data_IF_111262379762
#
_entry.id   IF_111262379762
#
_cell.length_a   1.000
_cell.length_b   1.000
_cell.length_c   1.000
_cell.angle_alpha   90.00
_cell.angle_beta   90.00
_cell.angle_gamma   90.00
#
_symmetry.space_group_name_H-M   'P 1'
#
loop_
_entity.id
_entity.type
_entity.pdbx_description
1 polymer ?
#
# COMPACT_ATOMS: atom_id res chain seq x y z
N UNK A 1 10.15 24.03 -4.52
CA UNK A 1 8.88 23.96 -3.62
C UNK A 1 8.74 22.16 -3.35
N UNK A 2 8.81 22.01 -2.38
CA UNK A 2 8.15 20.30 -2.17
C UNK A 2 6.21 20.57 -2.43
N UNK A 3 5.53 19.49 -3.16
CA UNK A 3 4.31 19.82 -3.38
C UNK A 3 3.54 19.27 -2.48
N UNK A 4 2.68 19.38 -1.59
CA UNK A 4 1.78 19.00 -0.43
C UNK A 4 0.84 18.14 -1.28
N UNK A 5 0.64 16.83 -1.05
CA UNK A 5 0.29 15.70 -2.21
C UNK A 5 -1.23 15.36 -1.06
N UNK A 6 -1.29 15.46 0.21
CA UNK A 6 -2.33 15.03 1.17
C UNK A 6 -3.40 16.65 0.73
N UNK A 7 -4.59 16.13 0.89
CA UNK A 7 -5.79 16.96 0.50
C UNK A 7 -5.72 17.86 -1.02
N UNK A 8 -4.69 16.90 -2.26
CA UNK A 8 -4.93 16.89 -3.68
C UNK A 8 -5.29 15.83 -3.96
N UNK A 9 -5.52 15.65 -5.50
CA UNK A 9 -5.57 14.51 -6.24
C UNK A 9 -4.30 13.61 -5.83
N UNK A 10 -5.01 12.38 -5.75
CA UNK A 10 -3.25 11.25 -5.45
C UNK A 10 -3.15 11.64 -7.45
N UNK A 11 -1.84 11.05 -7.34
CA UNK A 11 -0.73 10.64 -8.60
C UNK A 11 -1.39 9.77 -9.12
N UNK A 12 -1.65 9.86 -10.30
CA UNK A 12 -2.34 8.21 -10.90
C UNK A 12 -1.44 7.58 -11.64
N UNK A 13 -2.35 6.34 -11.51
CA UNK A 13 -0.80 5.21 -11.84
C UNK A 13 -1.66 4.05 -12.67
N UNK A 14 -0.67 3.60 -13.70
CA UNK A 14 -0.96 2.42 -14.32
C UNK A 14 -0.09 1.80 -14.11
N UNK A 15 -0.30 -0.03 -13.57
CA UNK A 15 1.26 -0.93 -13.75
C UNK A 15 0.41 -2.16 -13.76
N UNK A 16 1.00 -3.37 -14.48
CA UNK A 16 0.91 -4.88 -14.05
C UNK A 16 0.89 -5.15 -12.67
N UNK A 17 -0.02 -5.63 -12.15
CA UNK A 17 -0.05 -6.58 -10.67
C UNK A 17 -0.69 -8.27 -10.82
N UNK A 18 0.19 -8.18 -9.92
CA UNK A 18 -0.40 -10.09 -9.44
C UNK A 18 -1.30 -10.27 -8.83
N UNK A 19 -2.52 -10.95 -8.54
CA UNK A 19 -3.21 -11.57 -7.58
C UNK A 19 -2.65 -11.64 -6.34
N UNK A 20 -3.41 -11.83 -5.84
CA UNK A 20 -2.97 -12.32 -4.39
C UNK A 20 -2.37 -13.77 -4.12
N UNK A 21 -3.53 -14.58 -4.94
CA UNK A 21 -3.49 -15.80 -5.08
C UNK A 21 -2.57 -16.57 -6.61
N UNK A 22 -1.49 -16.12 -6.70
CA UNK A 22 -0.80 -15.90 -7.94
C UNK A 22 -1.10 -16.60 -9.49
N UNK A 23 -2.59 -16.37 -9.46
CA UNK A 23 -3.48 -17.17 -10.42
C UNK A 23 -3.17 -16.01 -12.01
N UNK A 24 -3.52 -14.49 -11.69
CA UNK A 24 -3.18 -13.78 -12.81
C UNK A 24 -2.64 -12.38 -13.05
N UNK A 25 -2.03 -12.35 -13.93
CA UNK A 25 -1.12 -11.38 -13.88
C UNK A 25 -2.25 -10.09 -14.71
N UNK A 26 -2.52 -9.22 -14.34
CA UNK A 26 -3.54 -8.11 -14.70
C UNK A 26 -2.53 -6.64 -14.39
N UNK A 27 -3.77 -5.68 -15.73
CA UNK A 27 -3.24 -4.00 -15.58
C UNK A 27 -4.29 -3.55 -13.96
N UNK A 28 -3.33 -2.91 -13.35
CA UNK A 28 -4.58 -2.14 -12.33
C UNK A 28 -4.02 -0.39 -12.81
N UNK A 29 -5.10 0.03 -12.12
CA UNK A 29 -5.00 1.76 -11.81
C UNK A 29 -5.51 2.42 -11.17
N UNK A 30 -5.10 3.47 -10.58
CA UNK A 30 -6.26 4.45 -9.78
C UNK A 30 -7.81 4.02 -10.31
N UNK A 31 -7.94 4.47 -11.29
CA UNK A 31 -9.21 4.63 -11.94
C UNK A 31 -10.03 3.16 -11.56
N UNK A 32 -9.69 2.32 -11.08
CA UNK A 32 -9.94 1.13 -10.56
C UNK A 32 -10.91 0.66 -9.26
N UNK A 33 -10.21 1.74 -8.59
CA UNK A 33 -10.34 1.99 -7.04
C UNK A 33 -11.64 3.06 -6.62
N UNK A 34 -12.02 3.59 -7.83
CA UNK A 34 -13.19 4.86 -8.01
C UNK A 34 -14.06 4.17 -7.08
N UNK A 35 -14.71 4.95 -6.44
CA UNK A 35 -15.71 4.87 -5.22
C UNK A 35 -15.46 3.85 -3.67
N UNK A 36 -14.34 3.61 -3.63
CA UNK A 36 -13.46 2.79 -2.86
C UNK A 36 -12.36 3.53 -2.09
N UNK A 37 -11.79 3.68 -1.05
CA UNK A 37 -10.87 3.45 0.22
C UNK A 37 -9.91 3.00 -0.76
N UNK A 38 -8.82 3.00 -0.53
CA UNK A 38 -7.39 2.41 -1.38
C UNK A 38 -6.17 3.03 -0.31
N UNK A 39 -5.93 1.72 0.44
CA UNK A 39 -4.73 1.93 1.33
C UNK A 39 -3.74 1.41 0.18
N UNK A 40 -2.56 2.04 -0.13
CA UNK A 40 -1.21 2.02 -1.77
C UNK A 40 -0.25 2.21 -0.71
N UNK A 41 0.31 1.05 -1.05
CA UNK A 41 1.89 0.66 -0.04
C UNK A 41 3.09 0.55 -0.78
N UNK A 42 4.19 1.29 -0.69
CA UNK A 42 5.31 1.07 -1.57
C UNK A 42 6.47 -0.18 -0.39
N UNK A 43 7.20 -0.90 -1.17
CA UNK A 43 8.49 -1.54 0.16
C UNK A 43 9.53 -1.54 -1.32
N UNK A 44 10.72 -1.98 -0.92
CA UNK A 44 11.76 -2.02 -0.86
C UNK A 44 11.99 -3.22 -2.22
N UNK A 45 11.74 -4.01 -1.83
CA UNK A 45 12.09 -5.53 -2.52
C UNK A 45 11.53 -6.63 -2.39
N UNK A 46 11.28 -7.46 -3.47
CA UNK A 46 10.54 -8.95 -2.73
C UNK A 46 11.99 -9.69 -2.49
N UNK A 47 11.81 -11.13 -1.61
CA UNK A 47 12.21 -11.74 -1.00
C UNK A 47 13.85 -10.97 -0.02
N UNK A 48 13.21 -10.06 0.81
CA UNK A 48 13.84 -9.52 2.02
C UNK A 48 13.54 -9.88 3.09
N UNK A 49 13.84 -8.88 3.86
CA UNK A 49 13.78 -9.39 5.58
C UNK A 49 12.12 -8.71 6.16
N UNK A 50 12.54 -7.07 6.25
CA UNK A 50 11.44 -6.66 6.58
C UNK A 50 10.10 -6.42 5.70
N UNK A 51 9.93 -6.47 4.56
CA UNK A 51 9.41 -6.27 3.91
C UNK A 51 7.62 -7.48 3.65
N UNK A 52 8.67 -8.86 3.91
CA UNK A 52 7.46 -9.93 4.26
C UNK A 52 6.45 -9.62 5.70
N UNK A 53 7.16 -9.12 6.67
CA UNK A 53 6.60 -9.12 7.49
C UNK A 53 5.89 -8.05 7.92
N UNK A 54 5.73 -6.78 6.97
CA UNK A 54 4.63 -5.76 7.03
C UNK A 54 3.62 -6.42 5.97
N UNK A 55 3.69 -7.20 4.55
CA UNK A 55 3.11 -7.72 3.65
C UNK A 55 2.22 -8.60 4.21
N UNK A 56 2.71 -9.80 5.18
CA UNK A 56 1.96 -10.54 5.64
C UNK A 56 1.15 -10.11 6.70
N UNK A 57 1.36 -9.21 7.49
CA UNK A 57 0.43 -8.60 8.71
C UNK A 57 -0.66 -7.80 8.24
N UNK A 58 -0.30 -7.57 6.59
CA UNK A 58 -1.63 -6.15 6.07
C UNK A 58 -2.50 -7.44 5.71
N UNK A 59 -2.06 -8.77 4.59
CA UNK A 59 -3.10 -9.73 4.38
C UNK A 59 -3.56 -10.38 5.48
N UNK A 60 -2.95 -10.73 6.47
CA UNK A 60 -4.17 -10.96 7.74
C UNK A 60 -4.76 -10.21 7.99
N UNK A 61 -4.90 -8.64 8.00
CA UNK A 61 -6.00 -7.95 8.32
C UNK A 61 -6.79 -7.67 7.46
N UNK A 62 -6.20 -8.17 6.02
CA UNK A 62 -7.04 -7.73 4.95
C UNK A 62 -8.54 -7.57 4.85
N UNK A 63 -9.46 -8.85 5.50
CA UNK A 63 -10.90 -8.63 5.70
C UNK A 63 -11.48 -7.21 6.62
N UNK A 64 -10.47 -6.75 7.27
CA UNK A 64 -10.97 -5.61 8.49
C UNK A 64 -11.23 -4.52 7.66
N UNK A 65 -10.29 -4.44 6.44
CA UNK A 65 -10.17 -3.13 5.60
C UNK A 65 -11.35 -3.22 4.61
N UNK A 66 -11.57 -4.54 3.92
CA UNK A 66 -12.61 -4.80 3.45
C UNK A 66 -14.00 -4.56 3.41
N UNK A 67 -13.80 -4.76 4.93
CA UNK A 67 -15.30 -4.49 5.34
C UNK A 67 -15.43 -3.05 6.14
N UNK A 68 -15.05 -1.88 6.19
CA UNK A 68 -15.00 -0.55 6.10
C UNK A 68 -14.70 -0.23 4.76
N UNK A 69 -14.94 -1.08 3.74
CA UNK A 69 -15.11 -0.21 2.27
C UNK A 69 -13.80 -0.14 1.76
N UNK A 70 -12.40 -0.29 1.93
CA UNK A 70 -10.96 -0.23 1.53
C UNK A 70 -10.53 -1.53 0.80
N UNK A 71 -9.61 -1.30 0.25
CA UNK A 71 -8.85 -1.98 -0.94
C UNK A 71 -7.30 -1.65 -0.65
N UNK A 72 -6.37 -2.41 -0.73
CA UNK A 72 -5.48 -2.79 -0.58
C UNK A 72 -4.43 -2.95 -1.96
N UNK A 73 -3.59 -2.25 -2.28
CA UNK A 73 -2.14 -2.21 -2.98
C UNK A 73 -0.73 -2.35 -2.87
N UNK A 74 0.29 -3.47 -2.75
CA UNK A 74 1.08 -3.08 -2.48
C UNK A 74 1.87 -3.07 -3.78
N UNK A 75 3.04 -2.20 -3.96
CA UNK A 75 3.53 -1.86 -4.84
C UNK A 75 5.59 -1.54 -4.58
N UNK A 76 6.39 -2.33 -5.73
CA UNK A 76 7.32 -2.33 -5.57
C UNK A 76 8.13 -1.74 -6.90
N UNK A 77 9.38 -1.83 -7.03
CA UNK A 77 10.11 -1.74 -8.54
C UNK A 77 10.28 -3.21 -8.99
N UNK A 78 10.06 -3.93 -8.16
CA UNK A 78 10.54 -5.23 -9.03
C UNK A 78 9.28 -5.49 -10.31
N UNK A 79 9.79 -7.04 -10.90
CA UNK A 79 8.70 -6.99 -12.27
C UNK A 79 7.42 -8.16 -11.34
N UNK A 80 6.69 -7.71 -12.71
CA UNK A 80 5.20 -8.72 -12.06
C UNK A 80 6.05 -10.61 -11.55
N UNK A 81 7.21 -10.63 -12.69
CA UNK A 81 7.48 -11.88 -12.49
C UNK A 81 7.94 -12.01 -11.15
N UNK A 82 8.57 -11.09 -10.79
CA UNK A 82 9.54 -11.82 -9.22
C UNK A 82 7.79 -11.61 -8.23
N UNK A 83 7.49 -10.75 -8.34
CA UNK A 83 5.73 -11.06 -7.20
C UNK A 83 5.34 -11.91 -7.27
N UNK A 84 5.07 -12.79 -8.76
CA UNK A 84 4.85 -14.10 -9.24
C UNK A 84 5.19 -14.99 -8.19
N UNK A 85 6.72 -15.01 -8.49
CA UNK A 85 7.54 -16.27 -8.07
C UNK A 85 8.03 -16.45 -6.53
N UNK A 86 7.95 -14.85 -5.88
CA UNK A 86 8.20 -14.85 -4.42
C UNK A 86 6.51 -15.58 -3.71
N UNK A 87 5.60 -14.77 -3.99
CA UNK A 87 4.27 -15.33 -4.11
C UNK A 87 3.72 -16.77 -3.75
N UNK A 88 4.61 -17.61 -5.08
CA UNK A 88 4.66 -19.04 -5.41
C UNK A 88 6.03 -19.96 -4.78
N UNK A 89 6.97 -19.39 -3.98
CA UNK A 89 8.21 -19.97 -3.80
C UNK A 89 7.29 -21.03 -2.22
N UNK A 90 8.16 -22.03 -2.37
CA UNK A 90 8.48 -22.43 -0.50
C UNK A 90 8.58 -21.23 0.39
N UNK A 91 8.11 -21.39 1.77
CA UNK A 91 8.70 -20.98 2.43
C UNK A 91 10.32 -20.92 2.99
N UNK A 92 10.60 -22.53 3.00
CA UNK A 92 11.90 -22.54 2.76
C UNK A 92 12.77 -21.62 2.53
N UNK A 93 12.52 -21.22 1.18
CA UNK A 93 13.36 -20.47 0.26
C UNK A 93 12.61 -18.97 -0.18
N UNK A 94 12.30 -18.43 1.30
CA UNK A 94 12.17 -17.20 1.47
C UNK A 94 10.45 -16.50 0.62
N UNK A 95 9.91 -17.33 0.21
CA UNK A 95 8.57 -17.20 -0.79
C UNK A 95 7.74 -16.77 0.78
N UNK A 96 6.75 -15.69 0.02
CA UNK A 96 5.67 -14.76 0.85
C UNK A 96 4.40 -15.63 1.43
N UNK A 97 4.18 -16.44 0.33
CA UNK A 97 3.06 -17.06 0.11
C UNK A 97 1.55 -16.65 0.05
N UNK A 98 0.50 -17.00 -0.71
CA UNK A 98 -0.63 -16.11 -0.87
C UNK A 98 -1.05 -15.15 -0.08
N UNK A 99 -1.46 -13.91 -0.46
CA UNK A 99 -2.14 -13.25 0.05
C UNK A 99 -3.28 -12.61 -0.37
N UNK A 100 -4.26 -11.86 0.35
CA UNK A 100 -5.12 -11.41 -0.24
C UNK A 100 -5.50 -10.31 -0.67
N UNK A 101 -4.99 -9.76 -1.22
CA UNK A 101 -4.10 -8.30 -1.91
C UNK A 101 -3.22 -8.14 -3.00
N UNK A 102 -3.22 -7.52 -4.04
CA UNK A 102 -2.04 -7.96 -5.23
C UNK A 102 -1.33 -7.48 -5.25
N UNK A 103 0.01 -8.09 -5.74
CA UNK A 103 1.51 -6.44 -6.00
C UNK A 103 1.30 -6.51 -7.47
N UNK A 104 1.66 -4.86 -7.25
CA UNK A 104 2.03 -4.36 -8.47
C UNK A 104 3.37 -3.71 -8.91
N UNK A 105 4.10 -3.86 -10.07
CA UNK A 105 4.97 -3.85 -10.06
C UNK A 105 5.25 -2.49 -11.24
N UNK A 106 6.29 -1.45 -10.44
CA UNK A 106 6.28 -0.50 -11.13
C UNK A 106 8.10 -0.27 -11.47
N UNK A 107 8.07 -1.32 -12.57
CA UNK A 107 9.40 -1.20 -13.47
C UNK A 107 9.71 -0.08 -13.99
N UNK A 108 8.70 0.74 -14.49
CA UNK A 108 9.48 2.04 -15.00
C UNK A 108 9.68 3.06 -14.34
N UNK A 109 9.66 2.91 -12.54
CA UNK A 109 9.75 4.30 -11.58
C UNK A 109 8.95 4.80 -11.60
N UNK A 110 8.20 5.22 -12.27
CA UNK A 110 7.24 6.33 -12.43
C UNK A 110 6.22 6.85 -11.63
N UNK A 111 5.90 5.86 -10.45
CA UNK A 111 4.95 5.94 -9.78
C UNK A 111 5.63 5.85 -8.65
N UNK A 112 6.88 5.70 -8.61
CA UNK A 112 7.55 5.59 -6.79
C UNK A 112 7.93 6.73 -7.10
N UNK A 113 8.73 7.28 -8.13
CA UNK A 113 9.06 8.87 -8.24
C UNK A 113 7.69 10.00 -8.00
N UNK A 114 6.54 9.43 -8.91
CA UNK A 114 5.30 10.49 -8.49
C UNK A 114 5.09 10.67 -7.12
N UNK A 115 5.08 9.73 -6.03
CA UNK A 115 4.47 9.54 -4.84
C UNK A 115 5.62 10.05 -4.00
N UNK A 116 6.90 10.06 -4.67
CA UNK A 116 8.05 10.89 -3.82
C UNK A 116 8.89 9.75 -2.93
N UNK A 117 8.74 8.75 -2.98
CA UNK A 117 9.10 7.46 -2.19
C UNK A 117 10.31 6.85 -3.31
N UNK A 118 10.74 7.13 -4.67
CA UNK A 118 11.95 6.49 -5.27
C UNK A 118 13.16 6.69 -4.95
N UNK A 119 14.23 5.85 -4.16
CA UNK A 119 15.32 6.13 -4.17
C UNK A 119 16.70 5.67 -5.78
N UNK A 120 17.07 7.27 -6.78
CA UNK A 120 17.63 6.80 -7.63
C UNK A 120 18.88 5.81 -7.18
N UNK A 121 19.53 6.42 -5.83
CA UNK A 121 20.62 5.44 -6.28
C UNK A 121 20.82 3.71 -5.80
N UNK A 122 19.11 3.52 -5.25
CA UNK A 122 19.21 1.84 -5.43
C UNK A 122 18.49 1.03 -6.54
N UNK A 123 17.60 2.16 -6.84
CA UNK A 123 16.11 1.81 -8.06
C UNK A 123 15.34 1.51 -6.92
N UNK A 124 15.02 1.04 -6.15
CA UNK A 124 13.94 0.86 -5.10
C UNK A 124 13.16 1.71 -4.53
N UNK A 125 12.17 1.67 -3.76
CA UNK A 125 11.15 2.44 -2.42
C UNK A 125 11.28 2.63 -1.69
N UNK A 126 10.92 3.76 -1.06
CA UNK A 126 10.76 3.82 0.65
C UNK A 126 9.67 2.99 1.04
N UNK A 127 9.61 2.77 2.31
CA UNK A 127 8.29 1.95 2.85
C UNK A 127 7.44 3.60 2.70
N UNK A 128 6.36 3.97 1.69
CA UNK A 128 5.34 4.84 1.78
C UNK A 128 4.30 3.94 2.06
N UNK A 129 3.27 4.37 2.64
CA UNK A 129 2.07 4.42 2.60
C UNK A 129 1.24 5.52 2.15
N UNK A 130 0.20 4.98 1.56
CA UNK A 130 -0.85 6.40 1.37
C UNK A 130 -2.23 6.10 1.09
N UNK A 131 -3.43 6.95 1.43
CA UNK A 131 -4.24 6.57 1.95
C UNK A 131 -5.53 7.69 0.98
N UNK A 132 -5.77 6.66 0.32
CA UNK A 132 -6.71 7.38 -0.98
C UNK A 132 -8.27 7.43 -0.81
N UNK A 133 -8.72 8.44 -0.62
CA UNK A 133 -10.69 8.30 -0.29
C UNK A 133 -11.50 7.81 -1.93
N UNK A 134 -12.31 7.80 -1.79
CA UNK A 134 -13.32 7.25 -2.84
C UNK A 134 -13.09 7.98 -4.24
N UNK A 135 -13.25 9.48 -4.00
CA UNK A 135 -13.19 10.61 -4.89
C UNK A 135 -11.58 10.58 -5.19
N UNK A 136 -10.64 10.06 -5.19
CA UNK A 136 -9.70 9.82 -5.56
C UNK A 136 -8.56 10.75 -4.74
N UNK A 137 -8.68 11.42 -3.93
CA UNK A 137 -7.85 12.06 -3.15
C UNK A 137 -7.05 11.65 -1.94
N UNK A 138 -5.75 12.15 -1.92
CA UNK A 138 -4.50 11.58 -0.94
C UNK A 138 -4.72 11.97 0.10
N UNK A 139 -5.60 11.63 1.09
CA UNK A 139 -5.93 12.14 2.72
C UNK A 139 -4.88 11.61 3.53
N UNK A 140 -3.69 10.13 3.37
CA UNK A 140 -3.03 9.98 4.47
C UNK A 140 -1.61 10.10 3.89
N UNK A 141 -0.54 10.19 3.94
CA UNK A 141 0.89 9.40 4.14
C UNK A 141 1.76 9.13 5.32
N UNK A 142 2.35 8.28 5.09
CA UNK A 142 3.59 8.19 5.82
C UNK A 142 4.64 7.15 4.99
N UNK A 143 5.88 7.77 5.52
CA UNK A 143 7.02 7.54 4.69
C UNK A 143 8.08 6.83 5.69
N UNK A 144 8.34 5.94 6.14
CA UNK A 144 9.47 5.13 6.88
C UNK A 144 10.84 4.78 5.88
N UNK A 145 12.02 4.88 7.11
CA UNK A 145 12.87 4.27 6.37
C UNK A 145 13.02 2.99 6.15
N UNK A 146 13.81 2.38 5.41
CA UNK A 146 14.20 1.18 4.81
C UNK A 146 14.14 0.27 5.69
N UNK A 147 14.93 0.58 7.47
CA UNK A 147 14.86 -0.39 8.44
C UNK A 147 13.67 -0.42 8.93
N UNK A 148 12.78 0.41 9.05
CA UNK A 148 11.45 0.71 9.82
C UNK A 148 10.22 0.00 9.55
N UNK A 149 9.68 -0.72 9.71
CA UNK A 149 8.35 -1.53 8.94
C UNK A 149 7.02 -0.77 10.13
N UNK A 150 6.45 -0.70 9.61
CA UNK A 150 4.50 0.54 9.18
C UNK A 150 4.11 -0.45 10.28
N UNK A 151 3.03 0.44 11.19
CA UNK A 151 1.66 -0.41 11.86
C UNK A 151 0.51 -0.83 11.04
N UNK A 152 0.12 -1.60 10.80
CA UNK A 152 -1.02 -2.04 10.36
C UNK A 152 -2.25 -1.63 10.97
N UNK A 153 -1.82 -1.85 12.30
CA UNK A 153 -3.33 -1.20 13.40
C UNK A 153 -3.09 0.13 12.97
N UNK A 154 -2.07 0.94 13.45
CA UNK A 154 -2.12 2.69 12.66
C UNK A 154 -3.00 2.96 11.59
N UNK A 155 -3.10 1.79 10.72
CA UNK A 155 -3.01 2.29 9.31
C UNK A 155 -4.54 2.29 9.16
N UNK A 156 -4.94 0.93 9.84
CA UNK A 156 -6.23 1.20 10.38
C UNK A 156 -7.25 2.44 10.54
N UNK A 157 -6.88 2.49 11.99
CA UNK A 157 -7.08 3.49 12.76
C UNK A 157 -7.24 4.93 12.07
N UNK A 158 -6.34 5.03 11.74
CA UNK A 158 -6.16 6.43 10.66
C UNK A 158 -7.48 6.20 9.56
N UNK A 159 -7.82 5.03 8.58
CA UNK A 159 -8.59 5.09 8.17
C UNK A 159 -9.94 5.19 8.38
N UNK A 160 -9.83 5.03 9.82
CA UNK A 160 -11.32 4.93 10.31
C UNK A 160 -11.55 5.89 10.68
N UNK A 161 -10.82 6.59 11.27
CA UNK A 161 -10.87 7.97 11.56
C UNK A 161 -11.19 9.34 10.27
N UNK A 162 -10.72 9.21 9.19
CA UNK A 162 -10.94 9.87 7.94
C UNK A 162 -12.37 9.52 7.37
N UNK A 163 -12.79 8.15 7.96
CA UNK A 163 -14.16 7.54 7.09
C UNK A 163 -15.21 8.59 8.51
N UNK A 164 -14.99 8.54 9.28
CA UNK A 164 -15.97 8.99 10.95
C UNK A 164 -15.83 10.51 10.40
N UNK A 165 -14.89 11.53 9.93
CA UNK A 165 -15.11 12.55 9.10
C UNK A 165 -15.47 13.56 10.01
N UNK A 166 -15.41 13.56 11.25
CA UNK A 166 -14.96 14.48 12.54
C UNK A 166 -13.94 14.71 12.61
N UNK A 167 -13.73 15.75 13.54
CA UNK A 167 -12.51 16.62 14.65
C UNK A 167 -11.86 15.41 15.40
N UNK A 168 -11.08 14.04 14.85
CA UNK A 168 -10.15 13.47 15.52
C UNK A 168 -9.73 13.89 16.80
N UNK A 169 -9.33 13.87 18.07
CA UNK A 169 -8.59 14.05 18.78
C UNK A 169 -7.21 13.36 18.63
N UNK A 170 -6.55 13.62 19.07
CA UNK A 170 -4.94 12.95 19.43
C UNK A 170 -5.25 11.70 20.11
N UNK A 171 -4.53 10.42 19.46
CA UNK A 171 -5.03 8.97 19.79
C UNK A 171 -6.39 8.24 19.57
N UNK A 172 -6.95 8.78 19.42
CA UNK A 172 -8.14 8.64 18.80
C UNK A 172 -8.51 7.60 18.29
N UNK A 173 -9.79 6.56 19.28
CA UNK A 173 -9.64 4.98 18.45
C UNK A 173 -11.15 4.97 17.98
N UNK A 174 -11.61 4.09 17.53
CA UNK A 174 -12.71 4.28 16.90
C UNK A 174 -13.64 3.40 18.41
N UNK A 175 -14.89 4.29 18.55
CA UNK A 175 -15.84 4.13 19.24
C UNK A 175 -15.47 5.69 20.21
N UNK A 176 -14.73 6.43 20.57
CA UNK A 176 -14.40 7.27 21.21
C UNK A 176 -15.34 8.66 20.52
N UNK A 177 -14.75 9.86 21.17
CA UNK A 177 -15.82 10.92 21.34
C UNK A 177 -15.09 12.18 20.01
N UNK A 178 -15.91 12.58 19.15
CA UNK A 178 -15.05 13.54 18.78
C UNK A 178 -15.20 15.05 19.09
N UNK A 179 -14.50 15.63 18.79
CA UNK A 179 -14.36 17.39 19.00
C UNK A 179 -15.73 18.05 18.63
#
# INVERSE_FOLDING_TARGET
>A
MANRMVGNKAPDFKMLAVTGDASEIKEVSLADYKGKWLVLFFYPRDFTFVCPTEIRAMSEKCHEFQKIGAEILGVSTDSEFSHKSWITADEEKGGIGYLQFPLAADTTHEVSKDYGVFIEETGAALRGLFIINPEGELKYQVVHDLNVGRSVNETLRVLQALQAGGMCPMDWEPGDDML
#
